data_IF_124457470469
#
_entry.id   IF_124457470469
#
_cell.length_a   1.000
_cell.length_b   1.000
_cell.length_c   1.000
_cell.angle_alpha   90.00
_cell.angle_beta   90.00
_cell.angle_gamma   90.00
#
_symmetry.space_group_name_H-M   'P 1'
#
loop_
_entity.id
_entity.type
_entity.pdbx_description
1 polymer ?
#
# COMPACT_ATOMS: atom_id res chain seq x y z
N UNK A 1 -21.45 60.81 49.06
CA UNK A 1 -21.65 59.43 49.25
C UNK A 1 -21.40 58.23 47.99
N UNK A 2 -20.29 57.73 48.18
CA UNK A 2 -19.50 56.61 47.49
C UNK A 2 -18.97 56.88 46.23
N UNK A 3 -17.97 56.69 45.26
CA UNK A 3 -16.82 56.02 45.56
C UNK A 3 -16.81 54.59 44.76
N UNK A 4 -16.50 54.33 43.94
CA UNK A 4 -16.14 53.38 43.22
C UNK A 4 -15.36 54.12 41.89
N UNK A 5 -13.93 53.69 41.92
CA UNK A 5 -12.79 52.88 42.03
C UNK A 5 -13.10 51.83 40.60
N UNK A 6 -12.57 52.38 39.05
CA UNK A 6 -11.85 51.37 38.55
C UNK A 6 -10.89 50.39 38.41
N UNK A 7 -11.15 49.45 38.65
CA UNK A 7 -10.15 48.23 38.84
C UNK A 7 -10.04 47.40 37.23
N UNK A 8 -8.34 48.39 37.15
CA UNK A 8 -7.57 47.43 35.93
C UNK A 8 -7.82 45.61 36.43
N UNK A 9 -8.20 44.46 34.85
CA UNK A 9 -8.06 43.32 34.96
C UNK A 9 -7.30 43.52 33.62
N UNK A 10 -5.89 43.39 33.78
CA UNK A 10 -4.63 42.47 33.61
C UNK A 10 -4.89 40.86 33.33
N UNK A 11 -5.30 41.23 32.19
CA UNK A 11 -5.56 39.43 31.54
C UNK A 11 -4.06 39.16 30.90
N UNK A 12 -3.02 39.00 31.30
CA UNK A 12 -2.06 38.78 30.14
C UNK A 12 -2.05 37.09 30.12
N UNK A 13 -2.64 37.09 28.94
CA UNK A 13 -2.83 35.42 28.24
C UNK A 13 -1.49 35.36 27.98
N UNK A 14 -1.03 34.56 28.27
CA UNK A 14 1.09 33.64 28.23
C UNK A 14 0.00 32.82 26.79
N UNK A 15 0.37 33.25 25.87
CA UNK A 15 1.36 32.38 25.11
C UNK A 15 2.31 31.43 25.17
N UNK A 16 1.69 30.89 25.85
CA UNK A 16 3.09 29.22 25.87
C UNK A 16 2.46 28.56 24.80
N UNK A 17 2.94 28.87 23.64
CA UNK A 17 3.21 27.52 22.60
C UNK A 17 3.48 26.40 23.90
N UNK A 18 3.10 25.44 23.52
CA UNK A 18 2.55 24.66 23.77
C UNK A 18 3.60 23.48 22.46
N UNK A 19 4.77 22.66 22.32
CA UNK A 19 5.41 22.13 21.41
C UNK A 19 4.15 21.79 20.41
N UNK A 20 3.92 22.08 18.94
CA UNK A 20 2.92 21.63 18.45
C UNK A 20 2.72 19.50 18.67
N UNK A 21 1.74 19.06 18.97
CA UNK A 21 1.75 17.55 19.28
C UNK A 21 2.22 17.24 17.77
N UNK A 22 3.13 16.56 17.69
CA UNK A 22 3.60 15.40 16.68
C UNK A 22 3.02 15.26 16.08
N UNK A 23 3.01 15.54 14.50
CA UNK A 23 1.50 14.78 13.71
C UNK A 23 1.54 14.04 12.97
N UNK A 24 0.71 12.93 13.05
CA UNK A 24 0.83 11.58 12.36
C UNK A 24 2.19 11.92 10.90
N UNK A 25 2.83 11.00 10.36
CA UNK A 25 2.98 11.47 9.13
C UNK A 25 3.39 9.75 8.13
N UNK A 26 3.04 10.03 6.54
CA UNK A 26 3.24 8.92 6.16
C UNK A 26 4.23 9.26 5.13
N UNK A 27 4.48 7.99 4.63
CA UNK A 27 5.56 8.01 3.57
C UNK A 27 5.34 6.63 2.74
N UNK A 28 4.90 6.96 1.05
CA UNK A 28 5.26 6.31 0.11
C UNK A 28 6.11 5.08 0.39
N UNK A 29 5.90 3.92 0.43
CA UNK A 29 6.96 2.74 0.29
C UNK A 29 6.69 2.16 -0.83
N UNK A 30 5.11 1.71 -1.53
CA UNK A 30 4.90 1.46 -2.45
C UNK A 30 3.54 2.38 -3.32
N UNK A 31 3.73 2.41 -4.66
CA UNK A 31 4.95 2.44 -5.79
C UNK A 31 6.19 3.16 -5.16
N UNK A 32 7.10 2.70 -5.76
CA UNK A 32 8.75 2.87 -5.02
C UNK A 32 8.85 3.98 -6.01
N UNK A 33 9.95 4.98 -5.97
CA UNK A 33 10.05 5.70 -6.84
C UNK A 33 10.58 5.18 -8.39
N UNK A 34 11.35 4.23 -8.07
CA UNK A 34 11.33 2.92 -9.57
C UNK A 34 10.72 2.30 -10.41
N UNK A 35 9.02 2.61 -9.70
CA UNK A 35 8.23 1.68 -9.74
C UNK A 35 6.83 2.19 -10.15
N UNK A 36 6.95 3.78 -10.78
CA UNK A 36 5.90 4.29 -10.88
C UNK A 36 5.21 4.17 -12.20
N UNK A 37 5.83 3.70 -12.60
CA UNK A 37 5.58 3.31 -14.64
C UNK A 37 4.67 1.87 -14.18
N UNK A 38 3.41 1.73 -14.09
CA UNK A 38 2.75 0.32 -14.28
C UNK A 38 1.77 0.13 -15.19
N UNK A 39 1.75 -1.12 -15.85
CA UNK A 39 1.41 -1.83 -17.42
C UNK A 39 -0.22 -1.44 -16.84
N UNK A 40 -1.12 -0.78 -18.20
CA UNK A 40 -2.43 -0.20 -18.39
C UNK A 40 -3.03 -1.61 -17.64
N UNK A 41 -4.18 -1.30 -16.50
CA UNK A 41 -5.16 -2.45 -16.01
C UNK A 41 -4.44 -3.06 -15.03
N UNK A 42 -3.20 -2.88 -14.95
CA UNK A 42 -2.64 -3.78 -13.42
C UNK A 42 -2.72 -3.21 -12.31
N UNK A 43 -3.37 -4.38 -11.69
CA UNK A 43 -3.06 -4.08 -9.93
C UNK A 43 -2.21 -3.81 -9.16
N UNK A 44 -2.41 -3.07 -8.20
CA UNK A 44 -1.03 -3.08 -7.41
C UNK A 44 -1.17 -2.90 -5.70
N UNK A 45 -0.24 -2.93 -4.95
CA UNK A 45 -0.05 -2.76 -3.87
C UNK A 45 -0.20 -0.69 -3.74
N UNK A 46 -0.59 -0.33 -3.02
CA UNK A 46 -0.30 1.01 -2.04
C UNK A 46 -0.02 0.88 -0.87
N UNK A 47 1.47 1.14 -0.53
CA UNK A 47 2.00 1.11 0.85
C UNK A 47 2.55 2.12 1.02
N UNK A 48 2.46 2.79 2.39
CA UNK A 48 2.60 4.08 3.56
C UNK A 48 3.27 3.33 4.22
N UNK A 49 4.24 3.50 5.22
CA UNK A 49 4.81 3.69 6.08
C UNK A 49 4.36 5.16 7.36
N UNK A 50 3.97 4.47 8.48
CA UNK A 50 3.41 5.22 9.46
C UNK A 50 4.32 5.66 10.63
N UNK A 51 4.65 6.84 10.60
CA UNK A 51 5.26 7.36 11.82
C UNK A 51 3.89 8.31 13.25
N UNK A 52 3.84 7.46 14.18
CA UNK A 52 2.42 7.96 14.87
C UNK A 52 3.33 9.09 15.56
N UNK A 53 4.34 10.10 15.63
CA UNK A 53 4.72 10.56 16.59
C UNK A 53 5.21 9.98 18.26
N UNK A 54 5.76 8.91 18.45
CA UNK A 54 5.85 8.39 19.60
C UNK A 54 4.18 7.74 20.56
N UNK A 55 3.08 8.61 20.00
CA UNK A 55 2.09 7.43 20.16
C UNK A 55 1.48 6.35 19.67
N UNK A 56 1.17 5.27 20.45
CA UNK A 56 0.63 4.06 20.22
C UNK A 56 -0.60 4.20 19.49
N UNK A 57 -0.99 3.24 18.31
CA UNK A 57 -1.98 2.80 17.48
C UNK A 57 -3.36 3.28 18.34
N UNK A 58 -3.41 2.51 20.02
CA UNK A 58 -4.76 2.91 20.69
C UNK A 58 -4.61 4.19 20.71
N UNK A 59 -3.69 5.05 21.12
CA UNK A 59 -3.81 6.36 21.42
C UNK A 59 -4.17 6.95 20.65
N UNK A 60 -4.21 6.94 19.06
CA UNK A 60 -4.78 7.90 18.26
C UNK A 60 -5.51 6.81 16.86
N UNK A 61 -6.45 6.65 17.13
CA UNK A 61 -6.56 5.43 16.31
C UNK A 61 -7.32 5.73 14.88
N UNK A 62 -6.81 5.62 13.68
CA UNK A 62 -7.31 6.22 12.58
C UNK A 62 -7.61 5.46 11.27
N UNK A 63 -8.18 5.51 10.62
CA UNK A 63 -8.33 4.68 9.33
C UNK A 63 -6.99 5.07 7.94
N UNK A 64 -7.32 4.73 6.92
CA UNK A 64 -6.40 4.87 5.95
C UNK A 64 -7.10 4.61 4.75
N UNK A 65 -6.97 6.34 4.18
CA UNK A 65 -8.06 5.88 2.24
C UNK A 65 -6.82 6.41 1.33
N UNK A 66 -7.03 5.26 0.52
CA UNK A 66 -6.00 5.81 -0.78
C UNK A 66 -7.49 5.97 -1.20
N UNK A 67 -6.71 7.01 -2.78
CA UNK A 67 -7.14 7.63 -3.98
C UNK A 67 -6.08 7.67 -4.68
N UNK A 68 -6.92 6.90 -6.18
CA UNK A 68 -6.34 7.06 -7.25
C UNK A 68 -6.81 8.20 -7.90
N UNK A 69 -6.53 9.19 -8.70
CA UNK A 69 -6.79 10.16 -9.06
C UNK A 69 -6.16 9.85 -10.71
N UNK A 70 -7.20 10.37 -12.12
CA UNK A 70 -6.69 10.73 -13.25
C UNK A 70 -5.99 12.08 -13.17
N UNK A 71 -4.77 12.27 -14.09
CA UNK A 71 -4.99 13.86 -14.01
C UNK A 71 -6.14 14.52 -15.13
N UNK A 72 -6.29 15.59 -14.04
CA UNK A 72 -7.67 16.71 -15.11
C UNK A 72 -8.96 16.16 -14.32
N UNK A 73 -8.93 14.76 -13.88
CA UNK A 73 -10.38 14.10 -13.30
C UNK A 73 -10.11 14.45 -11.78
N UNK A 74 -11.42 15.47 -11.14
CA UNK A 74 -11.51 15.85 -9.83
C UNK A 74 -12.18 14.26 -8.66
N UNK A 75 -12.76 13.61 -9.36
CA UNK A 75 -13.15 12.45 -8.42
C UNK A 75 -12.15 11.37 -8.48
N UNK A 76 -12.04 11.01 -7.85
CA UNK A 76 -10.87 9.79 -8.00
C UNK A 76 -11.56 8.04 -8.28
N UNK A 77 -10.78 7.81 -9.39
CA UNK A 77 -10.94 6.55 -9.83
C UNK A 77 -10.92 5.06 -9.21
N UNK A 78 -10.34 4.97 -8.41
CA UNK A 78 -10.75 4.06 -7.19
C UNK A 78 -10.33 5.02 -5.74
N UNK A 79 -10.96 4.43 -4.50
CA UNK A 79 -10.59 4.71 -3.48
C UNK A 79 -11.09 3.10 -2.63
N UNK A 80 -9.99 3.03 -1.46
CA UNK A 80 -9.92 1.97 -0.88
C UNK A 80 -9.52 2.35 0.44
N UNK A 81 -10.86 2.06 1.30
CA UNK A 81 -10.57 2.84 2.93
C UNK A 81 -10.49 1.43 3.87
N UNK A 82 -9.62 1.64 5.29
CA UNK A 82 -9.13 0.31 5.58
C UNK A 82 -10.79 0.67 7.27
N UNK A 83 -10.71 -0.17 7.56
CA UNK A 83 -11.18 -0.19 9.26
C UNK A 83 -10.27 -0.80 10.14
N UNK A 84 -10.36 -0.21 10.73
CA UNK A 84 -9.80 -0.29 12.71
C UNK A 84 -10.84 -0.56 13.65
N UNK A 85 -10.12 -1.17 14.86
CA UNK A 85 -10.73 -1.54 15.89
C UNK A 85 -10.46 -0.16 16.30
N UNK A 86 -11.06 0.27 17.61
CA UNK A 86 -11.09 1.99 18.12
C UNK A 86 -10.52 0.89 19.58
N UNK A 87 -10.23 0.02 19.88
CA UNK A 87 -9.34 -0.33 21.11
C UNK A 87 -8.46 -0.41 20.78
N UNK A 88 -7.64 -0.70 19.65
CA UNK A 88 -6.54 -1.10 19.46
C UNK A 88 -5.52 -0.30 18.31
N UNK A 89 -6.81 0.40 17.29
CA UNK A 89 -6.35 1.29 16.16
C UNK A 89 -5.52 0.50 15.05
N UNK A 90 -5.99 -0.78 15.04
CA UNK A 90 -5.28 -1.48 14.15
C UNK A 90 -6.36 -2.63 13.03
N UNK A 91 -6.23 -2.86 12.14
CA UNK A 91 -6.76 -3.44 11.81
C UNK A 91 -7.80 -5.13 12.08
N UNK A 92 -8.92 -5.06 12.60
CA UNK A 92 -9.21 -6.34 12.99
C UNK A 92 -8.91 -7.75 12.65
N UNK A 93 -8.24 -8.24 13.93
CA UNK A 93 -7.84 -9.50 13.65
C UNK A 93 -8.82 -10.86 12.46
N UNK A 94 -10.01 -10.68 13.54
CA UNK A 94 -10.79 -11.32 12.74
C UNK A 94 -11.58 -11.19 10.99
N UNK A 95 -11.09 -9.48 10.67
CA UNK A 95 -11.34 -9.05 9.43
C UNK A 95 -10.39 -9.67 8.70
N UNK A 96 -10.01 -10.44 8.99
CA UNK A 96 -8.79 -11.39 7.89
C UNK A 96 -8.74 -12.75 7.80
N UNK A 97 -9.11 -13.28 6.61
CA UNK A 97 -9.47 -14.09 6.04
C UNK A 97 -8.19 -14.79 6.08
N UNK A 98 -7.77 -15.66 6.93
CA UNK A 98 -6.54 -16.79 7.25
C UNK A 98 -6.85 -18.02 6.45
N UNK A 99 -7.91 -18.25 6.04
CA UNK A 99 -8.44 -19.91 5.70
C UNK A 99 -9.01 -19.92 3.92
N UNK A 100 -7.60 -18.91 3.62
CA UNK A 100 -8.62 -18.02 1.96
C UNK A 100 -7.83 -19.63 1.13
N UNK A 101 -8.83 -20.02 0.30
CA UNK A 101 -8.55 -21.68 -0.60
C UNK A 101 -7.65 -21.01 -1.41
N UNK A 102 -7.53 -19.83 -2.39
CA UNK A 102 -7.02 -19.67 -3.23
C UNK A 102 -5.26 -18.85 -3.19
N UNK A 103 -5.18 -18.93 -1.28
CA UNK A 103 -3.79 -18.59 -1.02
C UNK A 103 -2.90 -20.01 -0.45
N UNK A 104 -1.59 -19.20 -0.82
CA UNK A 104 -0.43 -20.36 -0.41
C UNK A 104 0.58 -19.64 0.46
N UNK A 105 0.66 -20.16 1.69
CA UNK A 105 2.36 -19.73 2.44
C UNK A 105 2.87 -21.25 3.15
N UNK A 106 4.21 -20.51 3.70
CA UNK A 106 4.62 -21.62 4.14
C UNK A 106 4.17 -21.31 5.97
N UNK A 107 4.09 -20.00 5.75
CA UNK A 107 3.61 -19.59 7.16
C UNK A 107 2.04 -20.18 7.99
N UNK A 108 2.09 -19.60 8.74
CA UNK A 108 0.68 -20.05 10.07
C UNK A 108 -0.39 -19.00 9.47
N UNK A 109 -1.08 -18.91 10.51
CA UNK A 109 -2.85 -18.10 10.61
C UNK A 109 -2.20 -17.20 11.22
N UNK A 110 -0.97 -17.13 12.22
CA UNK A 110 -0.53 -16.16 13.17
C UNK A 110 0.47 -15.16 12.58
N UNK A 111 1.19 -15.67 11.58
CA UNK A 111 1.75 -14.89 10.62
C UNK A 111 0.91 -14.28 9.75
N UNK A 112 0.18 -14.36 9.07
CA UNK A 112 -1.16 -13.75 8.07
C UNK A 112 -1.63 -12.76 9.27
N UNK A 113 -2.06 -13.49 10.38
CA UNK A 113 -2.38 -11.89 11.24
C UNK A 113 -1.04 -10.48 11.70
N UNK A 114 0.25 -11.38 12.02
CA UNK A 114 0.84 -10.26 12.38
C UNK A 114 1.24 -9.53 11.19
N UNK A 115 1.00 -9.72 9.69
CA UNK A 115 1.52 -9.10 8.82
C UNK A 115 0.17 -9.11 7.39
N UNK A 116 -0.52 -8.66 7.82
CA UNK A 116 -1.75 -9.44 6.47
C UNK A 116 -1.92 -8.70 5.35
N UNK A 117 -2.17 -9.13 4.27
CA UNK A 117 -2.10 -9.24 2.91
C UNK A 117 -3.47 -8.46 2.68
N UNK A 118 -3.40 -7.08 2.68
CA UNK A 118 -4.78 -6.43 2.25
C UNK A 118 -5.86 -7.33 1.32
N UNK A 119 -5.85 -8.05 0.25
CA UNK A 119 -6.28 -9.28 -0.43
C UNK A 119 -7.23 -10.05 0.57
N UNK A 120 -6.51 -10.22 1.98
CA UNK A 120 -7.39 -11.12 2.62
C UNK A 120 -8.58 -10.53 3.61
N UNK A 121 -8.82 -8.89 3.14
CA UNK A 121 -9.47 -8.18 4.59
C UNK A 121 -11.27 -8.44 3.90
N UNK A 122 -11.95 -8.29 5.16
CA UNK A 122 -13.33 -8.62 4.84
C UNK A 122 -14.03 -8.03 6.09
N UNK A 123 -15.46 -7.65 6.00
CA UNK A 123 -16.00 -7.78 6.80
C UNK A 123 -16.91 -8.55 7.57
N UNK A 124 -16.32 -9.00 8.85
CA UNK A 124 -16.97 -10.49 9.08
C UNK A 124 -18.48 -10.56 9.97
N UNK A 125 -19.03 -8.96 9.41
CA UNK A 125 -20.94 -8.91 9.70
C UNK A 125 -21.15 -9.21 8.51
N UNK A 126 -20.68 -8.63 7.03
CA UNK A 126 -20.81 -9.13 5.68
C UNK A 126 -19.86 -9.39 5.12
N UNK A 127 -19.73 -10.94 5.22
CA UNK A 127 -18.76 -11.66 4.33
C UNK A 127 -18.35 -11.83 3.18
N UNK A 128 -19.24 -11.28 2.60
CA UNK A 128 -19.53 -11.39 0.83
C UNK A 128 -19.00 -10.44 0.80
N UNK A 129 -18.30 -9.13 1.75
CA UNK A 129 -17.69 -8.20 1.48
C UNK A 129 -16.25 -8.56 1.14
N UNK A 130 -15.78 -9.95 1.29
CA UNK A 130 -15.17 -10.39 0.44
C UNK A 130 -14.41 -10.32 -0.30
N UNK A 131 -15.24 -9.92 -1.22
CA UNK A 131 -14.88 -9.33 -2.95
C UNK A 131 -15.79 -7.89 -2.79
N UNK A 132 -15.41 -7.47 -2.10
CA UNK A 132 -15.35 -5.63 -2.07
C UNK A 132 -14.19 -5.10 -2.23
N UNK A 133 -13.73 -4.53 -3.81
CA UNK A 133 -12.50 -3.93 -4.21
C UNK A 133 -12.22 -2.74 -3.05
N UNK A 134 -13.64 -1.94 -2.40
CA UNK A 134 -13.02 -0.84 -2.05
C UNK A 134 -12.86 -0.83 -0.41
N UNK A 135 -12.62 -2.22 -0.05
CA UNK A 135 -12.39 -2.24 1.71
C UNK A 135 -11.44 -2.74 1.80
N UNK A 136 -10.37 -3.10 0.66
CA UNK A 136 -9.13 -4.23 0.47
C UNK A 136 -7.67 -3.14 1.12
N UNK A 137 -7.78 -3.02 2.15
CA UNK A 137 -6.83 -2.12 3.35
C UNK A 137 -6.40 -2.56 4.23
N UNK A 138 -5.31 -2.96 5.56
CA UNK A 138 -4.96 -2.89 6.34
C UNK A 138 -4.28 -1.61 6.92
N UNK A 139 -4.10 -1.85 8.35
CA UNK A 139 -3.30 -0.40 9.35
C UNK A 139 -2.54 -1.58 10.40
N UNK A 140 -1.34 -1.48 10.19
CA UNK A 140 -0.68 -1.90 11.26
C UNK A 140 0.15 -0.94 11.98
N UNK A 141 0.90 -1.09 12.99
CA UNK A 141 1.99 -0.34 13.72
C UNK A 141 2.71 0.35 13.14
N UNK A 142 3.43 -0.21 11.94
CA UNK A 142 4.93 0.36 10.99
C UNK A 142 4.06 0.78 9.51
N UNK A 143 3.08 0.44 9.15
CA UNK A 143 2.09 0.47 7.39
C UNK A 143 1.07 0.44 7.16
N UNK A 144 0.22 1.54 6.28
CA UNK A 144 -0.68 1.20 6.08
C UNK A 144 -0.48 0.04 4.42
N UNK A 145 -1.63 -0.64 3.73
CA UNK A 145 -1.57 -0.99 2.84
C UNK A 145 -2.68 -1.72 2.11
N UNK A 146 -3.06 -0.86 0.45
CA UNK A 146 -4.41 -1.21 0.07
C UNK A 146 -3.71 -2.09 -1.26
N UNK A 147 -5.27 -2.59 -1.40
CA UNK A 147 -5.12 -3.76 -3.11
C UNK A 147 -5.37 -2.72 -4.01
N UNK A 148 -5.43 -1.64 -4.68
CA UNK A 148 -5.85 -0.88 -6.09
C UNK A 148 -5.64 -1.72 -7.14
N UNK A 149 -7.09 -2.03 -7.33
CA UNK A 149 -7.39 -2.77 -8.44
C UNK A 149 -7.76 -2.19 -10.00
N UNK A 150 -6.56 -2.51 -10.90
CA UNK A 150 -5.96 -1.83 -11.96
C UNK A 150 -7.38 -2.38 -12.83
N UNK A 151 -7.81 -3.60 -13.23
CA UNK A 151 -9.30 -4.30 -13.87
C UNK A 151 -8.45 -5.04 -14.50
N UNK A 152 -7.00 -6.07 -14.37
CA UNK A 152 -6.34 -7.18 -15.42
C UNK A 152 -7.23 -8.50 -14.60
N UNK A 153 -7.06 -8.31 -13.10
CA UNK A 153 -7.78 -9.64 -12.82
C UNK A 153 -9.27 -9.51 -12.17
N UNK A 154 -10.35 -8.31 -12.81
CA UNK A 154 -11.34 -8.22 -12.14
C UNK A 154 -12.67 -9.22 -12.08
N UNK A 155 -12.14 -10.21 -12.62
CA UNK A 155 -12.86 -10.97 -13.00
C UNK A 155 -13.10 -12.39 -11.60
N UNK A 156 -11.53 -12.24 -11.01
CA UNK A 156 -11.29 -13.26 -10.06
C UNK A 156 -11.30 -12.35 -8.75
N UNK A 157 -12.39 -13.18 -7.71
CA UNK A 157 -13.19 -12.81 -6.63
C UNK A 157 -12.91 -11.44 -6.05
N UNK A 158 -13.41 -10.49 -6.94
CA UNK A 158 -13.45 -9.33 -6.52
C UNK A 158 -15.35 -8.90 -7.11
N UNK A 159 -15.46 -7.51 -6.92
CA UNK A 159 -17.04 -7.13 -7.55
C UNK A 159 -17.15 -6.05 -7.84
N UNK A 160 -15.38 -6.03 -8.64
CA UNK A 160 -15.06 -4.68 -9.63
C UNK A 160 -16.18 -4.13 -10.59
N UNK A 161 -16.92 -4.95 -11.37
CA UNK A 161 -17.88 -4.21 -12.42
C UNK A 161 -18.98 -3.47 -11.94
N UNK A 162 -19.30 -4.17 -10.24
CA UNK A 162 -20.23 -3.23 -9.21
C UNK A 162 -19.91 -1.38 -9.07
N UNK A 163 -18.33 -1.87 -8.69
CA UNK A 163 -17.85 -0.35 -7.96
C UNK A 163 -17.01 0.32 -8.84
N UNK A 164 -16.43 -0.24 -10.02
CA UNK A 164 -15.71 0.67 -11.09
C UNK A 164 -16.12 0.42 -12.06
N UNK A 165 -16.41 1.49 -13.13
CA UNK A 165 -16.98 1.54 -14.38
C UNK A 165 -16.26 1.70 -15.59
N UNK A 166 -14.47 1.59 -15.24
CA UNK A 166 -13.86 1.59 -16.15
C UNK A 166 -12.30 0.79 -15.29
N UNK A 167 -11.53 0.19 -16.67
CA UNK A 167 -10.61 -0.21 -16.16
C UNK A 167 -9.34 0.97 -15.71
N UNK A 168 -7.96 0.75 -15.08
CA UNK A 168 -7.19 1.75 -15.93
C UNK A 168 -6.10 2.03 -17.02
N UNK A 169 -6.60 3.19 -17.83
CA UNK A 169 -6.25 2.50 -18.91
C UNK A 169 -4.64 3.91 -18.92
N UNK A 170 -4.11 3.72 -19.96
CA UNK A 170 -2.66 4.76 -20.10
C UNK A 170 -2.88 6.05 -19.95
N UNK A 171 -1.89 6.86 -19.13
CA UNK A 171 -2.16 8.44 -18.71
C UNK A 171 -1.48 8.22 -17.19
N UNK A 172 -1.76 10.07 -17.31
CA UNK A 172 -0.83 9.98 -15.77
C UNK A 172 -1.88 10.26 -14.83
N UNK A 173 -1.65 9.76 -13.49
CA UNK A 173 -2.65 9.20 -12.39
C UNK A 173 -1.70 10.10 -10.97
N UNK A 174 -2.35 10.39 -10.07
CA UNK A 174 -1.60 10.67 -8.99
C UNK A 174 -2.36 10.04 -7.86
N UNK A 175 -1.87 8.85 -6.82
CA UNK A 175 -1.99 8.41 -5.69
C UNK A 175 -2.07 9.44 -4.46
N UNK A 176 -3.21 9.43 -4.24
CA UNK A 176 -3.43 10.05 -2.22
C UNK A 176 -3.37 9.00 -1.35
N UNK A 177 -2.73 9.27 -0.30
CA UNK A 177 -3.08 8.27 0.76
C UNK A 177 -3.50 9.07 1.92
N UNK A 178 -4.55 9.16 2.72
CA UNK A 178 -4.79 10.21 3.91
C UNK A 178 -5.06 9.45 5.22
N UNK A 179 -4.50 9.62 6.27
CA UNK A 179 -4.91 9.43 7.56
C UNK A 179 -6.44 9.66 8.02
N UNK A 180 -7.22 9.25 8.36
CA UNK A 180 -8.22 9.72 8.72
C UNK A 180 -8.78 9.16 9.96
N UNK A 181 -8.60 10.44 10.69
CA UNK A 181 -9.43 10.22 12.11
C UNK A 181 -10.51 10.65 13.00
N UNK A 182 -11.35 10.21 13.58
CA UNK A 182 -12.81 10.46 13.94
C UNK A 182 -12.88 11.77 13.57
N UNK A 183 -14.55 11.50 13.16
CA UNK A 183 -15.71 12.59 12.36
C UNK A 183 -14.48 12.79 10.95
N UNK A 184 -13.94 11.91 10.28
CA UNK A 184 -13.50 12.27 9.16
C UNK A 184 -12.31 13.27 9.05
N UNK A 185 -11.62 13.88 9.86
CA UNK A 185 -10.75 14.48 10.16
C UNK A 185 -9.32 13.86 9.63
N UNK A 186 -9.09 14.93 8.38
CA UNK A 186 -7.39 14.55 7.98
C UNK A 186 -6.95 14.31 8.13
N UNK A 187 -5.59 13.50 9.28
CA UNK A 187 -4.73 13.83 10.41
C UNK A 187 -3.13 13.66 9.55
N UNK A 188 -3.17 13.26 8.46
CA UNK A 188 -2.13 13.11 7.28
C UNK A 188 -2.07 12.93 5.89
N UNK A 189 -1.76 13.57 4.91
CA UNK A 189 -1.97 13.04 3.54
C UNK A 189 -0.66 12.99 2.62
N UNK A 190 -0.07 12.22 2.07
CA UNK A 190 0.59 11.82 1.43
C UNK A 190 0.39 11.81 -0.20
N UNK A 191 1.24 12.39 -1.20
CA UNK A 191 0.83 11.82 -2.42
C UNK A 191 1.65 11.61 -3.28
N UNK A 192 2.02 10.61 -4.61
CA UNK A 192 2.47 10.58 -5.56
C UNK A 192 2.80 10.28 -6.85
N UNK A 193 2.77 10.95 -7.87
CA UNK A 193 2.67 10.51 -9.39
C UNK A 193 2.93 9.23 -9.77
N UNK A 194 1.95 9.00 -10.39
CA UNK A 194 1.95 7.71 -11.34
C UNK A 194 1.67 7.55 -12.85
N UNK A 195 2.20 6.52 -13.41
CA UNK A 195 2.09 6.59 -15.29
C UNK A 195 1.82 5.22 -15.53
N UNK A 196 0.26 4.98 -15.83
CA UNK A 196 -0.27 3.84 -16.78
C UNK A 196 0.66 4.26 -18.06
N UNK A 197 1.80 2.29 -18.44
CA UNK A 197 2.26 3.05 -19.64
C UNK A 197 3.28 1.65 -19.57
N UNK A 198 3.74 1.76 -20.67
CA UNK A 198 4.99 0.32 -21.12
C UNK A 198 6.52 0.92 -20.29
N UNK A 199 6.90 0.63 -19.26
CA UNK A 199 8.42 0.44 -18.90
C UNK A 199 9.38 0.33 -20.36
N UNK A 200 10.27 0.68 -20.75
CA UNK A 200 10.71 0.47 -22.13
C UNK A 200 11.58 -0.43 -22.13
N UNK A 201 12.50 -0.89 -21.19
CA UNK A 201 13.26 -1.33 -20.92
C UNK A 201 13.37 -2.01 -19.56
N UNK A 202 13.31 -3.31 -19.79
CA UNK A 202 13.32 -4.00 -18.37
C UNK A 202 13.93 -5.69 -18.38
N UNK A 203 14.22 -6.06 -16.84
CA UNK A 203 14.84 -7.24 -16.42
C UNK A 203 13.52 -8.31 -16.18
N UNK A 204 13.70 -9.23 -16.77
CA UNK A 204 13.58 -10.31 -15.80
C UNK A 204 14.89 -11.48 -15.43
N UNK A 205 14.73 -11.54 -13.94
CA UNK A 205 15.96 -12.62 -13.80
C UNK A 205 15.19 -13.67 -12.65
N UNK A 206 16.08 -14.85 -12.35
CA UNK A 206 15.57 -15.23 -11.11
C UNK A 206 17.01 -15.07 -10.09
N UNK A 207 16.07 -14.68 -9.12
CA UNK A 207 16.86 -14.14 -7.92
C UNK A 207 17.52 -14.89 -6.57
N UNK A 208 18.61 -15.64 -7.51
CA UNK A 208 19.08 -16.40 -6.18
C UNK A 208 20.50 -17.29 -6.81
N UNK A 209 21.55 -16.70 -6.06
CA UNK A 209 21.91 -16.39 -4.77
C UNK A 209 22.27 -15.10 -4.98
N UNK A 210 21.77 -14.44 -3.60
CA UNK A 210 22.03 -13.42 -3.23
C UNK A 210 23.00 -12.15 -4.51
N UNK A 211 24.35 -12.66 -4.73
CA UNK A 211 25.32 -12.18 -5.40
C UNK A 211 25.02 -12.50 -6.71
N UNK A 212 23.82 -13.21 -7.24
CA UNK A 212 23.38 -13.03 -8.83
C UNK A 212 22.39 -11.61 -8.46
N UNK A 213 21.48 -11.35 -7.68
CA UNK A 213 21.31 -10.01 -7.67
C UNK A 213 21.74 -8.76 -7.85
N UNK A 214 23.08 -8.50 -7.30
CA UNK A 214 24.12 -7.57 -7.10
C UNK A 214 24.42 -7.89 -9.09
N UNK A 215 24.65 -8.51 -9.28
CA UNK A 215 25.77 -8.95 -10.09
C UNK A 215 24.22 -8.38 -11.58
N UNK A 216 22.50 -9.03 -11.18
CA UNK A 216 21.86 -7.99 -12.09
C UNK A 216 20.93 -7.08 -11.96
N UNK A 217 21.32 -6.46 -10.68
CA UNK A 217 21.48 -4.91 -10.04
C UNK A 217 22.41 -3.83 -11.04
N UNK A 218 23.48 -4.20 -10.82
CA UNK A 218 24.30 -3.76 -11.69
C UNK A 218 24.71 -3.26 -13.36
N UNK A 219 23.89 -4.71 -13.52
CA UNK A 219 23.55 -4.72 -14.91
C UNK A 219 22.82 -3.43 -15.41
N UNK A 220 21.42 -3.49 -14.54
CA UNK A 220 20.25 -3.06 -14.58
C UNK A 220 20.69 -2.10 -14.54
N UNK A 221 21.46 -1.45 -14.06
CA UNK A 221 22.15 0.26 -14.01
C UNK A 221 23.05 0.58 -15.00
N UNK A 222 24.16 -0.28 -15.48
CA UNK A 222 24.74 0.17 -16.35
C UNK A 222 23.90 0.04 -17.98
N UNK A 223 22.67 -0.48 -18.25
CA UNK A 223 21.83 -0.59 -19.34
C UNK A 223 20.80 0.21 -19.15
N UNK A 224 20.32 1.09 -17.80
CA UNK A 224 19.41 1.65 -17.89
C UNK A 224 18.11 0.68 -17.70
N UNK A 225 17.77 -0.37 -17.31
CA UNK A 225 17.00 -1.29 -17.49
C UNK A 225 16.09 -0.96 -16.25
N UNK A 226 14.89 -1.46 -16.31
CA UNK A 226 14.03 -1.23 -15.08
C UNK A 226 13.82 -2.59 -13.98
N UNK A 227 14.50 -3.42 -12.88
CA UNK A 227 14.04 -3.80 -12.44
C UNK A 227 12.41 -4.00 -11.31
N UNK A 228 11.77 -5.13 -11.24
CA UNK A 228 10.77 -4.27 -10.67
C UNK A 228 11.24 -5.20 -9.08
N UNK A 229 11.06 -4.27 -8.13
CA UNK A 229 11.44 -4.24 -6.85
C UNK A 229 10.00 -4.71 -5.77
N UNK A 230 9.28 -3.85 -5.85
CA UNK A 230 7.59 -3.76 -5.40
C UNK A 230 7.04 -4.95 -5.32
N UNK A 231 6.37 -5.47 -4.64
CA UNK A 231 5.26 -6.04 -4.88
C UNK A 231 3.84 -6.35 -5.60
N UNK A 232 4.10 -7.60 -5.99
CA UNK A 232 2.74 -7.74 -7.42
C UNK A 232 1.87 -7.84 -6.12
N UNK A 233 0.81 -7.68 -6.74
CA UNK A 233 -0.77 -7.83 -5.89
C UNK A 233 -0.79 -9.36 -6.07
N UNK A 234 -1.30 -9.72 -4.78
CA UNK A 234 -1.66 -11.38 -4.54
C UNK A 234 0.28 -12.07 -4.60
N UNK A 235 1.27 -11.03 -4.28
CA UNK A 235 2.56 -11.84 -3.89
C UNK A 235 3.16 -10.79 -2.67
N UNK A 236 3.11 -11.19 -2.11
CA UNK A 236 3.25 -10.71 -0.47
C UNK A 236 4.26 -10.84 0.80
N UNK A 237 5.11 -10.46 1.09
CA UNK A 237 6.81 -10.50 1.18
C UNK A 237 6.70 -9.34 2.86
N UNK A 238 6.45 -10.17 3.53
CA UNK A 238 6.56 -9.47 5.17
C UNK A 238 7.79 -8.94 5.54
N UNK A 239 9.15 -9.68 4.85
CA UNK A 239 10.37 -8.75 5.09
C UNK A 239 10.65 -7.09 4.09
N UNK A 240 9.97 -7.16 3.16
CA UNK A 240 10.02 -6.04 2.34
C UNK A 240 8.88 -4.88 2.58
N UNK A 241 8.22 -5.13 3.56
CA UNK A 241 7.19 -3.79 4.40
C UNK A 241 8.10 -3.25 5.57
N UNK A 242 7.77 -1.71 5.51
CA UNK A 242 7.93 -0.82 6.71
C UNK A 242 7.77 -1.88 7.87
N UNK A 243 8.99 -1.67 8.65
CA UNK A 243 9.09 -2.70 10.30
C UNK A 243 9.97 -1.24 11.06
N UNK A 244 9.39 -1.75 12.28
CA UNK A 244 10.05 -1.06 13.38
C UNK A 244 11.08 -2.02 13.63
N UNK A 245 11.82 -2.85 13.90
CA UNK A 245 12.06 -3.73 14.59
C UNK A 245 12.88 -4.98 13.20
N UNK A 246 12.93 -6.43 13.65
CA UNK A 246 13.14 -7.40 12.71
C UNK A 246 11.39 -7.46 11.86
N UNK A 247 11.90 -7.36 10.58
CA UNK A 247 10.89 -8.05 9.80
C UNK A 247 9.95 -8.85 9.84
N UNK A 248 8.67 -8.97 9.75
CA UNK A 248 7.93 -10.60 9.22
C UNK A 248 8.50 -11.58 8.58
N UNK A 249 8.26 -12.50 8.44
CA UNK A 249 8.91 -13.87 7.82
C UNK A 249 7.34 -14.35 6.78
N UNK A 250 6.11 -13.73 7.15
CA UNK A 250 5.59 -14.12 6.15
C UNK A 250 5.83 -14.11 4.31
N UNK A 251 6.15 -15.11 3.97
CA UNK A 251 5.63 -15.30 2.47
C UNK A 251 4.01 -15.74 2.20
N UNK A 252 2.92 -14.96 1.26
CA UNK A 252 1.83 -15.45 0.65
C UNK A 252 1.51 -15.21 -0.26
N UNK A 253 0.99 -16.05 -1.17
CA UNK A 253 0.69 -15.79 -2.40
C UNK A 253 -0.35 -16.12 -3.15
N UNK A 254 -1.45 -15.67 -3.95
CA UNK A 254 -2.62 -15.70 -4.46
C UNK A 254 -2.11 -15.90 -6.03
N UNK A 255 -1.94 -16.99 -6.65
CA UNK A 255 -1.22 -17.43 -8.16
C UNK A 255 -2.06 -16.97 -8.98
N UNK A 256 -3.61 -17.17 -8.64
CA UNK A 256 -4.72 -16.24 -10.11
C UNK A 256 -4.08 -14.78 -9.94
N UNK A 257 -3.98 -13.99 -8.77
CA UNK A 257 -3.99 -12.65 -9.19
C UNK A 257 -2.48 -12.16 -8.75
N UNK A 258 -1.06 -12.97 -8.92
CA UNK A 258 -0.01 -12.37 -9.14
C UNK A 258 0.96 -12.24 -10.62
N UNK A 259 0.35 -13.87 -10.99
CA UNK A 259 0.96 -14.42 -12.46
C UNK A 259 0.43 -13.06 -13.59
N UNK A 260 -1.17 -13.05 -13.09
CA UNK A 260 -1.28 -12.22 -14.45
C UNK A 260 -0.98 -10.46 -14.48
N UNK A 261 -0.73 -10.01 -13.13
CA UNK A 261 -0.55 -8.64 -13.39
C UNK A 261 1.21 -8.49 -13.72
N UNK A 262 1.69 -9.92 -13.25
CA UNK A 262 3.20 -9.98 -13.69
C UNK A 262 3.22 -9.78 -14.97
N UNK A 263 2.60 -10.74 -15.40
CA UNK A 263 2.40 -10.79 -16.84
C UNK A 263 2.52 -9.81 -17.80
N UNK A 264 1.17 -9.21 -17.13
CA UNK A 264 1.14 -7.66 -18.42
C UNK A 264 2.58 -6.68 -17.93
N UNK A 265 3.14 -6.85 -17.32
CA UNK A 265 4.34 -5.70 -17.24
C UNK A 265 5.19 -6.42 -18.51
N UNK A 266 5.18 -7.57 -18.96
CA UNK A 266 6.14 -8.47 -19.70
C UNK A 266 5.59 -7.98 -21.53
N UNK A 267 4.05 -7.68 -21.51
CA UNK A 267 3.54 -7.47 -23.06
C UNK A 267 4.07 -6.57 -23.57
N UNK A 268 5.21 -5.51 -23.59
CA UNK A 268 6.04 -4.65 -23.93
C UNK A 268 6.77 -4.03 -23.49
N UNK A 269 7.63 -3.57 -24.23
CA UNK A 269 9.03 -3.10 -24.52
C UNK A 269 10.30 -4.24 -24.56
N UNK A 270 11.26 -3.76 -24.14
CA UNK A 270 12.35 -4.57 -24.40
C UNK A 270 12.51 -5.66 -22.91
N UNK A 271 12.60 -6.77 -22.78
CA UNK A 271 12.98 -7.40 -22.14
C UNK A 271 14.41 -8.24 -21.96
N UNK A 272 15.08 -7.91 -21.09
CA UNK A 272 16.33 -8.52 -21.07
C UNK A 272 15.84 -9.83 -20.17
N UNK A 273 15.96 -10.82 -20.50
CA UNK A 273 16.12 -12.55 -19.82
C UNK A 273 17.63 -12.20 -19.25
N UNK A 274 17.55 -12.71 -18.19
CA UNK A 274 19.17 -12.79 -17.58
C UNK A 274 19.06 -14.36 -16.99
N UNK A 275 19.37 -14.90 -17.51
CA UNK A 275 19.69 -16.56 -17.31
C UNK A 275 21.26 -16.71 -17.03
N UNK A 276 21.37 -17.41 -15.86
CA UNK A 276 22.26 -17.92 -15.23
C UNK A 276 22.29 -19.43 -15.06
N UNK A 277 23.57 -20.23 -14.75
CA UNK A 277 23.96 -21.27 -14.85
C UNK A 277 23.91 -22.08 -16.03
N UNK A 278 24.17 -21.23 -17.19
CA UNK A 278 24.61 -22.00 -18.60
C UNK A 278 25.68 -22.77 -18.15
N UNK A 279 25.72 -23.91 -18.10
CA UNK A 279 27.09 -24.92 -18.36
C UNK A 279 27.54 -24.54 -20.03
N UNK A 280 28.77 -24.47 -20.21
CA UNK A 280 29.48 -24.67 -21.44
C UNK A 280 29.18 -26.02 -21.61
N UNK A 281 28.52 -26.30 -22.52
CA UNK A 281 28.64 -27.87 -22.66
C UNK A 281 29.55 -28.06 -23.94
N UNK A 282 30.97 -28.71 -23.60
CA UNK A 282 32.06 -28.91 -24.00
C UNK A 282 31.81 -30.10 -24.27
#
# INVERSE_FOLDING_TARGET
MRRFMLLFSLCASLLLGLPDAEAVTLTVAAPSEGSRILAPGRDFYAIVSIDRAGKNPEQEPFNVRFELYRDGVLAPLRTVTSTVDDGTGLTPLNAIKTDYPHGWTPGTALDILASPPPDLVYNPALPVSFYDAAIKAVVTRHYAAALIQGGHTKTFDSNYAAIYTRDLEEGAYTLKATAVGAAGAELATVSVPLTFGSVPDKIISRFSPENHMENVTAFAQKNNSHIYNDLFPGYWDASSLPHGGIPGTLFYEIVRRWRPNDLLEYMNGTIRAVVYNVHVSS
#
